data_IF_348133980278
#
_entry.id   IF_348133980278
#
_cell.length_a   1.000
_cell.length_b   1.000
_cell.length_c   1.000
_cell.angle_alpha   90.00
_cell.angle_beta   90.00
_cell.angle_gamma   90.00
#
_symmetry.space_group_name_H-M   'P 1'
#
loop_
_entity.id
_entity.type
_entity.pdbx_description
1 polymer ?
#
# COMPACT_ATOMS: atom_id res chain seq x y z
N UNK A 1 -13.70 39.17 8.43
CA UNK A 1 -14.19 38.17 7.18
C UNK A 1 -14.12 37.11 6.65
N UNK A 2 -12.70 36.59 6.95
CA UNK A 2 -12.39 35.32 6.27
C UNK A 2 -12.49 34.41 7.40
N UNK A 3 -12.73 34.21 8.74
CA UNK A 3 -12.09 33.28 9.72
C UNK A 3 -14.26 33.01 9.78
N UNK A 4 -15.14 34.13 9.77
CA UNK A 4 -16.23 33.57 9.83
C UNK A 4 -17.13 32.63 9.32
N UNK A 5 -16.46 32.67 7.59
CA UNK A 5 -17.14 31.51 6.46
C UNK A 5 -15.88 29.92 7.09
N UNK A 6 -14.72 30.24 7.84
CA UNK A 6 -14.32 28.68 8.14
C UNK A 6 -14.91 28.36 9.31
N UNK A 7 -16.09 28.98 10.16
CA UNK A 7 -16.89 28.54 11.11
C UNK A 7 -18.56 28.48 11.12
N UNK A 8 -18.97 28.96 9.43
CA UNK A 8 -19.75 28.26 9.14
C UNK A 8 -20.17 26.67 8.80
N UNK A 9 -18.74 26.67 7.97
CA UNK A 9 -18.59 24.73 7.49
C UNK A 9 -18.56 24.34 8.82
N UNK A 10 -18.01 24.87 10.28
CA UNK A 10 -18.03 23.84 11.14
C UNK A 10 -19.29 23.26 11.33
N UNK A 11 -20.10 23.25 10.64
CA UNK A 11 -21.82 22.47 10.56
C UNK A 11 -21.45 21.05 10.31
N UNK A 12 -20.74 21.44 9.55
CA UNK A 12 -20.68 19.92 8.42
C UNK A 12 -19.62 19.07 9.06
N UNK A 13 -20.47 17.57 9.42
CA UNK A 13 -18.97 16.67 9.72
C UNK A 13 -18.93 15.75 8.82
N UNK A 14 -17.52 16.94 7.74
CA UNK A 14 -16.85 16.54 6.76
C UNK A 14 -15.58 15.78 7.58
N UNK A 15 -14.97 14.81 7.31
CA UNK A 15 -13.24 14.33 7.25
C UNK A 15 -12.44 15.65 7.13
N UNK A 16 -10.95 15.78 7.32
CA UNK A 16 -10.04 16.81 6.94
C UNK A 16 -9.54 16.51 5.51
N UNK A 17 -9.76 14.90 4.80
CA UNK A 17 -10.17 15.26 3.62
C UNK A 17 -11.04 15.59 2.57
N UNK A 18 -12.25 15.19 3.12
CA UNK A 18 -13.30 15.99 2.59
C UNK A 18 -13.22 17.51 2.41
N UNK A 19 -13.32 17.36 3.89
CA UNK A 19 -12.98 19.40 4.09
C UNK A 19 -12.29 20.40 2.95
N UNK A 20 -10.87 19.44 2.75
CA UNK A 20 -9.71 20.15 1.81
C UNK A 20 -10.10 19.96 -0.07
N UNK A 21 -10.66 18.85 0.15
CA UNK A 21 -11.67 18.65 -1.40
C UNK A 21 -12.57 19.62 -1.33
N UNK A 22 -13.55 20.00 -0.89
CA UNK A 22 -14.46 20.53 -1.10
C UNK A 22 -14.26 22.23 -0.67
N UNK A 23 -13.18 22.84 -0.07
CA UNK A 23 -12.55 23.88 0.17
C UNK A 23 -11.68 24.70 -0.69
N UNK A 24 -11.64 23.57 -1.83
CA UNK A 24 -10.62 23.86 -2.97
C UNK A 24 -11.73 23.93 -4.41
N UNK A 25 -12.90 23.38 -4.07
CA UNK A 25 -14.01 22.98 -5.29
C UNK A 25 -15.52 23.79 -4.94
N UNK A 26 -15.22 25.37 -4.42
CA UNK A 26 -16.67 25.64 -3.49
C UNK A 26 -17.61 25.76 -4.55
N UNK A 27 -18.35 25.25 -5.75
CA UNK A 27 -19.05 24.92 -6.42
C UNK A 27 -19.92 23.68 -5.90
N UNK A 28 -19.31 23.09 -5.26
CA UNK A 28 -19.82 21.81 -5.48
C UNK A 28 -20.29 21.51 -3.82
N UNK A 29 -21.77 21.31 -3.84
CA UNK A 29 -22.81 21.45 -2.34
C UNK A 29 -21.81 19.60 -1.90
N UNK A 30 -21.15 19.79 -0.78
CA UNK A 30 -20.73 18.74 -0.22
C UNK A 30 -21.68 17.54 0.85
N UNK A 31 -22.35 18.21 0.93
CA UNK A 31 -23.63 17.31 1.80
C UNK A 31 -24.05 16.24 0.00
N UNK A 32 -24.71 17.08 -0.84
CA UNK A 32 -25.52 16.36 -1.75
C UNK A 32 -24.67 15.50 -2.27
N UNK A 33 -22.90 15.98 -2.17
CA UNK A 33 -22.08 15.04 -2.94
C UNK A 33 -21.57 13.96 -2.66
N UNK A 34 -21.71 14.40 -1.24
CA UNK A 34 -21.19 12.68 -0.23
C UNK A 34 -22.09 11.93 -0.41
N UNK A 35 -24.03 12.58 -0.16
CA UNK A 35 -24.94 11.28 -0.43
C UNK A 35 -24.71 10.69 -1.87
N UNK A 36 -24.65 11.52 -2.63
CA UNK A 36 -24.72 10.61 -4.11
C UNK A 36 -23.45 9.90 -4.02
N UNK A 37 -22.39 10.29 -3.56
CA UNK A 37 -20.71 9.54 -3.64
C UNK A 37 -20.96 8.23 -2.97
N UNK A 38 -21.96 8.17 -1.49
CA UNK A 38 -22.15 6.82 -0.89
C UNK A 38 -22.96 5.88 -1.21
N UNK A 39 -24.33 6.29 -1.66
CA UNK A 39 -25.40 5.43 -2.77
C UNK A 39 -24.55 4.67 -3.63
N UNK A 40 -23.69 5.39 -4.48
CA UNK A 40 -23.02 4.98 -5.44
C UNK A 40 -21.82 3.52 -5.26
N UNK A 41 -21.08 4.25 -4.13
CA UNK A 41 -20.20 3.41 -3.27
C UNK A 41 -20.82 2.42 -3.00
N UNK A 42 -21.50 2.25 -2.42
CA UNK A 42 -22.41 0.93 -1.36
C UNK A 42 -23.31 0.09 -2.53
N UNK A 43 -23.58 0.38 -4.02
CA UNK A 43 -23.92 -0.53 -4.87
C UNK A 43 -22.84 -1.12 -5.56
N UNK A 44 -21.74 -0.46 -5.51
CA UNK A 44 -20.07 -0.73 -5.85
C UNK A 44 -20.02 -2.21 -5.08
N UNK A 45 -20.28 -1.59 -3.50
CA UNK A 45 -19.54 -2.41 -2.33
C UNK A 45 -20.42 -3.64 -2.29
N UNK A 46 -21.65 -3.56 -2.79
CA UNK A 46 -22.12 -5.29 -3.15
C UNK A 46 -22.13 -6.44 -4.09
N UNK A 47 -21.50 -5.30 -5.31
CA UNK A 47 -21.19 -5.90 -5.91
C UNK A 47 -19.64 -6.83 -5.91
N UNK A 48 -19.02 -5.89 -5.07
CA UNK A 48 -17.26 -6.44 -5.17
C UNK A 48 -17.58 -7.24 -3.35
N UNK A 49 -18.17 -7.21 -2.82
CA UNK A 49 -19.02 -8.30 -1.85
C UNK A 49 -19.54 -9.67 -2.20
N UNK A 50 -20.22 -9.74 -2.97
CA UNK A 50 -20.61 -10.86 -3.85
C UNK A 50 -19.17 -11.16 -4.56
N UNK A 51 -18.75 -10.63 -5.25
CA UNK A 51 -17.34 -11.14 -6.20
C UNK A 51 -16.44 -12.12 -5.41
N UNK A 52 -16.04 -11.20 -3.95
CA UNK A 52 -15.09 -11.57 -2.96
C UNK A 52 -15.80 -12.95 -2.58
N UNK A 53 -16.79 -13.37 -2.24
CA UNK A 53 -17.62 -14.38 -0.99
C UNK A 53 -17.52 -15.83 -2.53
N UNK A 54 -17.89 -14.94 -3.84
CA UNK A 54 -17.73 -16.31 -4.98
C UNK A 54 -16.58 -16.63 -5.05
N UNK A 55 -15.27 -16.20 -4.38
CA UNK A 55 -14.04 -16.19 -4.94
C UNK A 55 -13.67 -15.85 -6.14
N UNK A 56 -14.51 -14.71 -7.00
CA UNK A 56 -13.95 -13.99 -8.07
C UNK A 56 -12.76 -12.43 -7.40
N UNK A 57 -11.89 -13.30 -7.06
CA UNK A 57 -11.18 -12.07 -6.40
C UNK A 57 -9.92 -12.40 -6.79
N UNK A 58 -9.07 -11.61 -7.76
CA UNK A 58 -7.42 -11.09 -8.14
C UNK A 58 -6.97 -10.43 -6.83
N UNK A 59 -5.52 -10.82 -6.93
CA UNK A 59 -4.36 -10.21 -6.19
C UNK A 59 -3.52 -9.46 -7.07
N UNK A 60 -2.84 -8.37 -7.21
CA UNK A 60 -2.21 -7.92 -7.62
C UNK A 60 -1.16 -7.40 -7.00
N UNK A 61 0.17 -7.70 -6.55
CA UNK A 61 1.11 -7.88 -5.68
C UNK A 61 2.77 -7.61 -5.77
N UNK A 62 3.14 -6.97 -5.13
CA UNK A 62 5.08 -7.27 -5.28
C UNK A 62 5.28 -7.79 -4.56
N UNK A 63 5.20 -8.78 -3.26
CA UNK A 63 5.52 -9.62 -2.86
C UNK A 63 6.12 -8.94 -1.33
N UNK A 64 5.39 -7.64 -0.96
CA UNK A 64 6.47 -6.65 0.41
C UNK A 64 5.04 -7.59 1.61
N UNK A 65 5.93 -7.25 2.76
CA UNK A 65 5.45 -7.99 4.16
C UNK A 65 3.72 -7.84 4.28
N UNK A 66 3.15 -6.22 3.74
CA UNK A 66 2.17 -6.06 3.93
C UNK A 66 1.25 -6.74 2.94
N UNK A 67 1.88 -7.27 1.54
CA UNK A 67 0.96 -8.03 0.20
C UNK A 67 0.72 -9.49 0.90
N UNK A 68 1.42 -10.16 1.87
CA UNK A 68 1.86 -11.48 2.30
C UNK A 68 0.66 -11.27 4.01
N UNK A 69 0.67 -10.00 4.38
CA UNK A 69 0.03 -10.34 5.33
C UNK A 69 -1.37 -10.34 5.37
N UNK A 70 -1.98 -9.02 4.12
CA UNK A 70 -3.34 -8.65 3.61
C UNK A 70 -3.93 -10.31 2.92
N UNK A 71 -2.91 -10.94 2.67
CA UNK A 71 -3.37 -12.51 1.96
C UNK A 71 -3.78 -13.27 3.06
N UNK A 72 -3.00 -13.46 4.33
CA UNK A 72 -3.27 -14.16 5.38
C UNK A 72 -4.86 -13.19 6.55
N UNK A 73 -5.09 -12.15 5.54
CA UNK A 73 -6.32 -11.63 6.73
C UNK A 73 -7.23 -11.85 5.36
N UNK A 74 -6.83 -12.03 4.25
CA UNK A 74 -8.10 -12.87 3.49
C UNK A 74 -8.21 -14.32 3.72
N UNK A 75 -7.46 -14.78 4.21
CA UNK A 75 -7.10 -16.23 4.10
C UNK A 75 -8.35 -16.75 5.06
N UNK A 76 -7.72 -15.70 6.53
CA UNK A 76 -9.09 -15.37 7.53
C UNK A 76 -10.09 -15.70 7.55
N UNK A 77 -10.75 -14.98 6.48
CA UNK A 77 -12.33 -15.01 6.26
C UNK A 77 -12.65 -16.25 5.57
N UNK A 78 -11.74 -17.10 5.13
CA UNK A 78 -12.03 -18.21 4.28
C UNK A 78 -12.05 -17.81 2.83
N UNK A 79 -11.78 -16.65 2.33
CA UNK A 79 -11.70 -16.53 0.79
C UNK A 79 -9.55 -16.64 0.45
N UNK A 80 -9.46 -17.22 -0.84
CA UNK A 80 -8.69 -17.63 -1.61
C UNK A 80 -8.99 -16.85 -2.82
N UNK A 81 -8.25 -15.86 -3.12
CA UNK A 81 -7.93 -15.09 -4.39
C UNK A 81 -8.16 -16.66 -5.62
N UNK A 82 -8.95 -16.49 -6.48
CA UNK A 82 -8.50 -16.90 -8.07
C UNK A 82 -7.22 -16.86 -8.82
N UNK A 83 -6.81 -15.56 -8.70
CA UNK A 83 -5.08 -15.84 -8.83
C UNK A 83 -4.27 -14.36 -7.98
N UNK A 84 -3.18 -14.52 -8.33
CA UNK A 84 -2.20 -13.88 -7.47
C UNK A 84 -1.09 -13.32 -8.83
N UNK A 85 -1.56 -12.03 -8.96
CA UNK A 85 -0.40 -11.95 -9.91
C UNK A 85 0.42 -10.53 -9.61
N UNK A 86 1.85 -11.40 -9.73
CA UNK A 86 3.04 -10.77 -9.16
C UNK A 86 3.58 -9.94 -10.63
N UNK A 87 4.06 -8.73 -9.77
CA UNK A 87 4.38 -7.12 -10.59
C UNK A 87 5.59 -6.71 -9.96
N UNK A 88 6.75 -6.20 -10.62
CA UNK A 88 7.75 -5.56 -10.09
C UNK A 88 9.03 -6.57 -9.75
N UNK A 89 10.42 -6.11 -9.08
CA UNK A 89 11.16 -6.92 -8.70
C UNK A 89 12.07 -8.03 -9.57
N UNK A 90 12.84 -9.03 -8.84
CA UNK A 90 12.91 -10.30 -9.19
C UNK A 90 11.98 -11.07 -9.67
N UNK A 91 11.59 -11.49 -10.61
CA UNK A 91 10.22 -12.06 -10.85
C UNK A 91 10.53 -13.77 -10.57
N UNK A 92 11.97 -14.31 -10.71
CA UNK A 92 11.77 -15.96 -10.28
C UNK A 92 12.47 -15.89 -8.57
N UNK A 93 12.76 -15.16 -8.30
CA UNK A 93 12.81 -14.38 -6.97
C UNK A 93 11.21 -14.65 -6.03
N UNK A 94 10.91 -13.50 -6.77
CA UNK A 94 9.01 -12.93 -6.28
C UNK A 94 8.18 -14.44 -6.48
N UNK A 95 8.39 -15.05 -7.37
CA UNK A 95 7.22 -16.18 -7.56
C UNK A 95 7.92 -17.42 -6.96
N UNK A 96 8.45 -17.51 -6.74
CA UNK A 96 9.37 -19.19 -5.63
C UNK A 96 9.06 -18.12 -4.55
N UNK A 97 9.10 -17.43 -3.96
CA UNK A 97 8.44 -16.87 -2.64
C UNK A 97 7.12 -16.96 -2.27
N UNK A 98 6.45 -16.33 -2.89
CA UNK A 98 4.82 -16.36 -3.41
C UNK A 98 4.94 -17.86 -3.42
N UNK A 99 4.63 -18.77 -4.14
CA UNK A 99 4.54 -20.67 -4.19
C UNK A 99 4.47 -21.07 -2.88
N UNK A 100 5.80 -20.43 -2.13
CA UNK A 100 6.15 -21.47 -0.99
C UNK A 100 5.15 -21.00 0.29
N UNK A 101 4.97 -19.50 0.77
CA UNK A 101 3.92 -18.95 1.20
C UNK A 101 2.93 -19.37 0.87
N UNK A 102 2.11 -19.58 -0.24
CA UNK A 102 0.67 -20.20 -0.36
C UNK A 102 1.09 -21.53 -0.30
N UNK A 103 1.57 -22.22 -0.95
CA UNK A 103 1.67 -23.59 -0.21
C UNK A 103 1.55 -23.62 1.07
N UNK A 104 2.37 -23.23 1.89
CA UNK A 104 1.87 -23.08 3.13
C UNK A 104 0.83 -22.82 3.54
N UNK A 105 -0.30 -21.63 3.46
CA UNK A 105 -1.33 -20.90 3.78
C UNK A 105 -2.23 -22.17 2.92
N UNK A 106 -1.88 -22.58 1.99
CA UNK A 106 -2.95 -23.81 1.91
C UNK A 106 -3.17 -24.89 2.42
N UNK A 107 -1.87 -25.89 2.96
CA UNK A 107 -1.72 -26.90 4.05
C UNK A 107 -2.03 -26.58 5.04
N UNK A 108 -2.07 -25.39 5.94
CA UNK A 108 -2.48 -24.52 7.38
C UNK A 108 -3.49 -24.54 7.22
N UNK A 109 -4.47 -24.06 6.39
CA UNK A 109 -5.86 -23.15 6.21
C UNK A 109 -6.75 -24.22 6.10
N UNK A 110 -6.23 -25.32 5.11
CA UNK A 110 -7.38 -26.18 4.34
C UNK A 110 -7.60 -25.98 3.26
N UNK A 111 -7.08 -24.77 2.48
CA UNK A 111 -7.50 -23.90 0.96
C UNK A 111 -7.05 -24.28 -0.17
N UNK A 112 -7.76 -24.14 -0.98
CA UNK A 112 -7.15 -23.84 -2.67
C UNK A 112 -5.79 -23.25 -2.76
N UNK A 113 -4.95 -23.30 -3.33
CA UNK A 113 -3.46 -22.29 -3.51
C UNK A 113 -4.52 -21.37 -4.37
N UNK A 114 -4.27 -20.35 -4.77
CA UNK A 114 -4.02 -19.54 -5.71
C UNK A 114 -3.37 -19.68 -7.27
N UNK A 115 -3.84 -19.32 -8.21
CA UNK A 115 -3.08 -19.44 -9.14
C UNK A 115 -1.48 -18.33 -9.24
N UNK A 116 -0.44 -18.59 -9.06
CA UNK A 116 0.50 -17.41 -8.89
C UNK A 116 1.03 -17.25 -10.25
N UNK A 117 1.19 -16.34 -10.85
CA UNK A 117 1.74 -16.00 -12.20
C UNK A 117 2.63 -14.41 -11.95
N UNK A 118 3.43 -14.33 -12.85
CA UNK A 118 4.62 -13.02 -13.11
C UNK A 118 3.54 -12.24 -14.41
N UNK A 119 2.69 -11.05 -14.12
CA UNK A 119 2.48 -10.21 -15.48
C UNK A 119 3.50 -9.25 -15.64
N UNK A 120 4.17 -8.57 -14.42
CA UNK A 120 5.33 -7.68 -14.63
C UNK A 120 6.57 -7.77 -13.60
N UNK A 121 8.09 -8.13 -14.48
CA UNK A 121 9.17 -7.38 -13.49
C UNK A 121 9.60 -6.70 -14.08
N UNK A 122 10.62 -6.32 -12.95
CA UNK A 122 11.61 -4.79 -13.29
C UNK A 122 13.37 -5.02 -13.59
N UNK A 123 13.80 -4.45 -13.18
CA UNK A 123 15.69 -4.36 -14.10
C UNK A 123 16.53 -2.89 -13.32
N UNK A 124 17.16 -3.22 -13.27
CA UNK A 124 18.55 -1.65 -13.34
C UNK A 124 17.55 -0.81 -12.34
N UNK A 125 17.19 0.88 -12.83
CA UNK A 125 16.44 1.60 -12.06
C UNK A 125 15.49 1.48 -11.55
N UNK A 126 14.32 0.02 -12.10
CA UNK A 126 13.16 -0.02 -11.35
C UNK A 126 12.95 -0.82 -10.18
N UNK A 127 14.42 -1.52 -9.58
CA UNK A 127 14.54 -2.24 -8.38
C UNK A 127 14.38 -1.36 -7.23
N UNK A 128 13.80 -1.59 -6.15
CA UNK A 128 13.37 -0.93 -5.20
C UNK A 128 14.46 -1.68 -3.85
N UNK A 129 14.40 -1.16 -2.77
CA UNK A 129 15.02 -1.35 -1.69
C UNK A 129 14.15 -2.76 -0.95
N UNK A 130 13.21 -2.75 -0.83
CA UNK A 130 12.67 -4.22 -0.48
C UNK A 130 12.96 -5.25 -1.59
N UNK A 131 13.01 -5.56 -3.09
CA UNK A 131 13.36 -6.51 -3.71
C UNK A 131 15.09 -6.50 -3.64
N UNK A 132 15.99 -6.07 -2.73
CA UNK A 132 17.22 -6.61 -2.23
C UNK A 132 16.94 -7.26 -0.75
N UNK A 133 16.04 -7.16 -0.13
CA UNK A 133 15.72 -7.87 0.97
C UNK A 133 14.87 -8.99 0.88
N UNK A 134 13.84 -9.23 -0.86
CA UNK A 134 13.12 -10.36 -0.90
C UNK A 134 13.67 -11.55 -0.93
N UNK A 135 13.15 -12.78 -0.55
CA UNK A 135 13.65 -14.43 -0.06
C UNK A 135 14.57 -14.17 1.46
N UNK A 136 14.77 -13.39 2.04
CA UNK A 136 15.68 -13.61 3.18
C UNK A 136 14.98 -13.84 4.22
N UNK A 137 15.02 -15.12 4.73
CA UNK A 137 14.34 -15.88 5.87
C UNK A 137 13.47 -16.61 5.29
N UNK A 138 13.23 -17.44 3.76
CA UNK A 138 13.05 -18.22 3.34
C UNK A 138 13.36 -18.81 2.50
N UNK A 139 14.25 -18.64 1.82
CA UNK A 139 15.40 -19.12 0.77
C UNK A 139 16.65 -19.00 1.28
N UNK A 140 17.55 -19.50 0.59
CA UNK A 140 19.09 -19.93 0.83
C UNK A 140 19.66 -18.88 -0.07
N UNK A 141 20.74 -18.08 0.56
CA UNK A 141 21.57 -16.80 0.48
C UNK A 141 21.72 -17.27 -1.07
N UNK A 142 22.17 -18.87 -1.35
CA UNK A 142 23.07 -18.73 -2.62
C UNK A 142 21.76 -19.24 -3.72
N UNK A 143 20.73 -19.28 -3.56
CA UNK A 143 19.59 -19.69 -3.97
C UNK A 143 19.10 -18.28 -4.27
N UNK A 144 18.82 -17.60 -3.76
CA UNK A 144 18.64 -15.91 -4.16
C UNK A 144 19.61 -15.66 -4.69
N UNK A 145 20.85 -15.04 -4.95
CA UNK A 145 21.80 -14.87 -5.65
C UNK A 145 21.82 -14.91 -6.91
N UNK A 146 21.25 -16.51 -7.38
CA UNK A 146 21.06 -17.62 -8.91
C UNK A 146 19.99 -16.96 -9.15
N UNK A 147 18.40 -16.78 -8.38
CA UNK A 147 17.38 -16.07 -8.79
C UNK A 147 17.50 -14.93 -9.36
N UNK A 148 18.18 -13.74 -8.72
CA UNK A 148 18.57 -12.66 -9.07
C UNK A 148 18.45 -12.39 -10.23
N UNK A 149 20.13 -13.13 -10.18
CA UNK A 149 20.71 -13.10 -11.91
C UNK A 149 19.76 -13.76 -12.83
N UNK A 150 19.27 -14.89 -13.10
CA UNK A 150 18.87 -15.34 -13.91
C UNK A 150 17.14 -14.20 -14.39
N UNK A 151 16.59 -13.32 -13.18
CA UNK A 151 15.95 -12.34 -13.35
C UNK A 151 16.12 -11.13 -14.18
N UNK A 152 17.56 -11.06 -14.26
CA UNK A 152 18.13 -9.97 -15.08
C UNK A 152 17.56 -9.60 -16.91
N UNK A 153 17.47 -10.45 -17.23
CA UNK A 153 17.02 -10.95 -18.72
C UNK A 153 15.50 -11.40 -19.03
N UNK A 154 14.89 -9.75 -19.18
CA UNK A 154 13.57 -9.57 -19.79
C UNK A 154 13.21 -9.70 -21.13
N UNK A 155 14.16 -9.70 -21.92
CA UNK A 155 14.27 -10.63 -23.06
C UNK A 155 14.16 -12.19 -23.49
N UNK A 156 14.75 -12.77 -22.48
CA UNK A 156 14.40 -14.22 -22.60
C UNK A 156 13.11 -14.88 -22.95
N UNK A 157 13.17 -15.86 -23.73
CA UNK A 157 11.87 -16.28 -24.00
C UNK A 157 11.30 -16.97 -23.18
N UNK A 158 11.70 -17.55 -22.07
CA UNK A 158 11.30 -17.98 -21.23
C UNK A 158 10.32 -16.76 -20.41
N UNK A 159 10.91 -15.96 -19.79
CA UNK A 159 9.99 -14.74 -19.13
C UNK A 159 8.86 -13.59 -20.45
N UNK A 160 8.89 -13.90 -21.55
CA UNK A 160 7.81 -13.67 -22.11
C UNK A 160 6.96 -14.67 -21.99
N UNK A 161 7.34 -15.75 -22.62
CA UNK A 161 6.33 -17.13 -22.31
C UNK A 161 5.33 -17.02 -20.79
N UNK A 162 5.72 -16.71 -20.02
CA UNK A 162 5.28 -16.38 -18.39
C UNK A 162 4.31 -15.40 -18.93
N UNK A 163 4.76 -14.41 -18.52
CA UNK A 163 3.84 -12.90 -19.09
C UNK A 163 2.99 -13.15 -19.69
N UNK A 164 2.77 -13.91 -21.35
CA UNK A 164 1.74 -13.85 -21.92
C UNK A 164 0.59 -15.30 -21.46
N UNK A 165 1.51 -16.35 -20.96
CA UNK A 165 0.64 -16.80 -20.28
C UNK A 165 -0.46 -16.38 -18.63
N UNK A 166 0.44 -15.56 -18.29
CA UNK A 166 -0.14 -14.89 -17.06
C UNK A 166 -1.61 -14.42 -17.50
N UNK A 167 -1.38 -13.15 -18.92
CA UNK A 167 -2.01 -12.55 -19.69
C UNK A 167 -3.48 -12.94 -20.47
N UNK A 168 -3.19 -14.31 -20.61
CA UNK A 168 -3.82 -14.99 -20.98
C UNK A 168 -4.98 -15.62 -20.17
N UNK A 169 -3.95 -15.76 -19.40
CA UNK A 169 -4.96 -16.70 -18.08
C UNK A 169 -5.95 -15.55 -17.52
N UNK A 170 -5.47 -14.46 -17.77
CA UNK A 170 -6.67 -13.35 -16.56
C UNK A 170 -7.69 -13.34 -17.25
N UNK A 171 -7.20 -12.89 -18.87
CA UNK A 171 -8.06 -12.82 -19.82
C UNK A 171 -9.21 -13.69 -20.21
N UNK A 172 -9.26 -14.64 -19.97
CA UNK A 172 -9.82 -16.37 -20.00
C UNK A 172 -10.83 -15.99 -18.16
N UNK A 173 -9.92 -15.99 -17.31
CA UNK A 173 -10.96 -15.47 -15.89
C UNK A 173 -11.68 -14.60 -15.86
N UNK A 174 -11.42 -13.59 -16.81
CA UNK A 174 -12.46 -12.43 -16.33
C UNK A 174 -13.42 -12.82 -17.22
N UNK A 175 -13.13 -13.43 -18.80
CA UNK A 175 -14.00 -14.01 -19.83
C UNK A 175 -15.21 -15.02 -18.81
N UNK A 176 -15.04 -15.41 -17.94
CA UNK A 176 -15.85 -16.49 -17.67
C UNK A 176 -16.39 -15.92 -16.20
N UNK A 177 -15.71 -14.84 -15.33
CA UNK A 177 -16.62 -14.41 -14.74
C UNK A 177 -17.67 -13.73 -15.06
N UNK A 178 -19.00 -13.73 -14.31
CA UNK A 178 -20.18 -12.15 -14.46
C UNK A 178 -19.32 -10.66 -14.15
N UNK A 179 -18.14 -11.00 -12.61
CA UNK A 179 -18.12 -9.50 -12.27
C UNK A 179 -16.86 -10.37 -11.41
N UNK A 180 -15.61 -9.45 -11.34
CA UNK A 180 -14.39 -9.87 -10.63
C UNK A 180 -14.29 -8.58 -10.00
N UNK A 181 -13.74 -8.51 -8.54
CA UNK A 181 -13.05 -7.73 -8.18
C UNK A 181 -11.45 -7.66 -7.81
N UNK A 182 -10.41 -6.75 -8.56
CA UNK A 182 -8.94 -6.77 -8.46
C UNK A 182 -8.67 -6.00 -7.15
N UNK A 183 -7.90 -6.30 -6.74
CA UNK A 183 -7.42 -6.15 -5.25
C UNK A 183 -6.14 -5.68 -6.01
N UNK A 184 -5.48 -4.32 -6.30
CA UNK A 184 -4.68 -3.54 -6.86
C UNK A 184 -3.11 -3.09 -6.13
N UNK A 185 -2.34 -3.49 -5.43
CA UNK A 185 -1.54 -3.70 -4.04
C UNK A 185 -0.74 -3.01 -4.83
N UNK A 186 0.03 -3.10 -5.85
CA UNK A 186 1.70 -2.45 -6.35
C UNK A 186 0.59 -1.51 -7.97
N UNK A 187 1.61 -1.20 -8.54
CA UNK A 187 1.79 -0.57 -9.94
C UNK A 187 0.73 -1.38 -10.66
N UNK A 188 -0.35 -0.76 -11.53
CA UNK A 188 -1.19 -1.11 -12.58
C UNK A 188 -0.35 -1.80 -13.74
N UNK A 189 0.44 -2.11 -13.82
CA UNK A 189 1.74 -2.36 -14.88
C UNK A 189 1.47 -3.78 -15.88
N UNK A 190 1.35 -3.65 -16.92
CA UNK A 190 1.15 -5.18 -16.95
C UNK A 190 -0.56 -6.10 -17.58
N UNK A 191 -1.03 -5.09 -17.12
CA UNK A 191 -2.92 -5.76 -16.64
C UNK A 191 -3.58 -4.72 -17.33
N UNK A 192 -3.05 -3.14 -17.93
CA UNK A 192 -4.02 -2.37 -17.65
C UNK A 192 -5.10 -2.09 -19.57
N UNK A 193 -4.30 -3.30 -20.76
CA UNK A 193 -4.97 -3.45 -21.87
C UNK A 193 -6.04 -4.33 -21.34
N UNK A 194 -6.07 -5.19 -20.57
CA UNK A 194 -6.83 -6.40 -20.36
C UNK A 194 -8.09 -5.75 -19.02
N UNK A 195 -7.74 -4.96 -18.27
CA UNK A 195 -8.69 -4.54 -17.71
C UNK A 195 -9.81 -3.38 -18.16
N UNK A 196 -9.02 -2.75 -19.89
CA UNK A 196 -9.78 -1.88 -20.23
C UNK A 196 -10.54 -2.49 -21.35
N UNK A 197 -10.41 -4.06 -21.52
CA UNK A 197 -11.01 -5.06 -22.30
C UNK A 197 -12.57 -5.41 -21.31
N UNK A 198 -12.34 -5.56 -20.14
CA UNK A 198 -13.28 -6.11 -19.04
C UNK A 198 -13.80 -4.99 -18.30
N UNK A 199 -13.52 -3.87 -18.18
CA UNK A 199 -14.33 -2.48 -17.87
C UNK A 199 -15.75 -2.50 -17.35
N UNK A 200 -16.53 -3.17 -17.91
CA UNK A 200 -17.83 -3.15 -17.52
C UNK A 200 -18.17 -4.41 -16.46
N UNK A 201 -17.51 -5.47 -16.22
CA UNK A 201 -17.38 -6.32 -15.50
C UNK A 201 -16.31 -6.35 -14.33
N UNK A 202 -15.52 -5.61 -13.90
CA UNK A 202 -14.37 -5.32 -13.13
C UNK A 202 -14.29 -3.94 -12.52
N UNK A 203 -14.10 -4.33 -11.35
CA UNK A 203 -13.72 -3.67 -10.35
C UNK A 203 -12.36 -3.58 -9.45
N UNK A 204 -11.61 -2.38 -9.33
CA UNK A 204 -10.46 -2.17 -8.63
C UNK A 204 -10.80 -1.73 -7.35
N UNK A 205 -9.91 -1.89 -6.84
CA UNK A 205 -9.73 -1.68 -5.14
C UNK A 205 -7.93 -1.51 -4.82
N UNK A 206 -7.94 0.13 -5.01
CA UNK A 206 -6.25 0.46 -5.35
C UNK A 206 -5.85 1.34 -3.87
N UNK A 207 -4.80 0.26 -3.53
CA UNK A 207 -4.21 0.48 -2.08
C UNK A 207 -2.82 1.63 -2.32
N UNK A 208 -4.19 3.11 -1.93
CA UNK A 208 -3.32 4.59 -1.92
C UNK A 208 -2.72 5.15 -3.24
N UNK A 209 -3.52 5.21 -4.29
CA UNK A 209 -2.33 6.02 -5.71
C UNK A 209 -2.04 7.47 -4.81
N UNK A 210 -2.85 8.11 -3.93
CA UNK A 210 -2.28 8.98 -3.45
C UNK A 210 -2.22 9.40 -1.89
N UNK A 211 -1.68 10.39 -1.47
CA UNK A 211 -0.99 11.36 0.11
C UNK A 211 -2.11 13.13 -0.21
N UNK A 212 -2.41 13.17 0.96
CA UNK A 212 -3.09 14.08 2.03
C UNK A 212 -2.25 15.17 1.77
N UNK A 213 -1.92 16.08 1.20
CA UNK A 213 -0.93 17.30 0.90
C UNK A 213 -1.30 18.31 2.33
N UNK A 214 -1.31 18.69 3.58
CA UNK A 214 -1.85 19.48 3.96
C UNK A 214 -2.10 20.68 3.28
N UNK A 215 -3.11 21.83 3.69
CA UNK A 215 -3.39 22.58 2.99
C UNK A 215 -3.01 23.23 1.78
N UNK A 216 -2.90 22.38 0.94
CA UNK A 216 -2.70 22.31 -0.73
C UNK A 216 -3.91 21.85 -1.45
N UNK A 217 -4.03 22.53 -2.92
CA UNK A 217 -4.79 21.82 -3.41
C UNK A 217 -5.01 20.86 -4.24
N UNK A 218 -3.17 20.34 -4.23
CA UNK A 218 -3.18 19.27 -4.66
C UNK A 218 -2.66 18.02 -4.17
N UNK A 219 -2.49 16.78 -4.44
CA UNK A 219 -2.00 15.80 -3.49
C UNK A 219 -0.48 15.33 -4.00
N UNK A 220 0.03 14.47 -3.34
CA UNK A 220 0.96 13.94 -3.77
C UNK A 220 0.45 12.26 -4.17
N UNK A 221 1.61 11.97 -5.56
CA UNK A 221 1.40 10.40 -5.80
C UNK A 221 2.27 10.09 -5.06
N UNK A 222 1.64 8.54 -4.56
CA UNK A 222 2.54 7.64 -3.65
C UNK A 222 3.35 6.73 -4.63
N UNK A 223 3.82 6.19 -3.67
CA UNK A 223 5.09 5.31 -4.48
C UNK A 223 4.60 4.01 -5.21
N UNK A 224 3.22 3.35 -5.50
CA UNK A 224 2.78 2.80 -6.45
C UNK A 224 2.52 2.99 -7.74
N UNK A 225 1.77 4.57 -7.25
CA UNK A 225 1.59 5.16 -8.65
C UNK A 225 3.17 5.73 -9.03
N UNK A 226 3.92 6.35 -8.49
CA UNK A 226 5.67 6.67 -9.15
C UNK A 226 6.28 5.83 -9.63
N UNK A 227 5.87 4.39 -9.09
CA UNK A 227 6.81 3.54 -10.04
C UNK A 227 6.67 3.10 -11.23
N UNK A 228 5.02 3.76 -11.89
CA UNK A 228 4.96 3.67 -13.36
C UNK A 228 3.57 4.91 -13.31
N UNK A 229 3.72 6.54 -13.66
CA UNK A 229 3.06 7.21 -13.24
C UNK A 229 1.75 7.14 -14.40
N UNK A 230 2.73 6.89 -15.52
CA UNK A 230 1.60 6.41 -17.10
C UNK A 230 0.45 5.50 -17.02
N UNK A 231 1.23 4.10 -16.44
CA UNK A 231 0.04 3.13 -16.11
C UNK A 231 -0.86 3.62 -15.08
N UNK A 232 -0.43 4.33 -14.34
CA UNK A 232 -1.51 5.28 -12.84
C UNK A 232 -2.31 5.83 -13.68
N UNK A 233 -1.53 6.68 -14.44
CA UNK A 233 -2.98 7.74 -15.73
C UNK A 233 -3.91 6.90 -15.70
N UNK A 234 -3.27 5.62 -17.15
CA UNK A 234 -3.73 4.91 -18.40
C UNK A 234 -5.45 3.91 -17.33
N UNK A 235 -4.86 4.00 -16.05
CA UNK A 235 -5.92 3.25 -15.08
C UNK A 235 -7.04 4.08 -14.92
N UNK A 236 -6.63 5.12 -14.48
CA UNK A 236 -7.53 6.35 -14.02
C UNK A 236 -8.64 6.63 -15.44
N UNK A 237 -8.23 6.54 -16.62
CA UNK A 237 -8.51 6.93 -17.81
C UNK A 237 -9.57 6.21 -18.04
N UNK A 238 -8.96 4.54 -17.95
CA UNK A 238 -9.80 3.58 -18.40
C UNK A 238 -11.93 3.39 -18.64
N UNK A 239 -12.10 4.53 -17.25
CA UNK A 239 -13.55 4.35 -16.73
C UNK A 239 -14.16 3.53 -15.77
N UNK A 240 -13.25 2.15 -15.74
CA UNK A 240 -13.57 1.28 -14.12
C UNK A 240 -13.78 1.93 -13.31
N UNK A 241 -14.18 1.12 -12.56
CA UNK A 241 -15.26 1.66 -11.22
C UNK A 241 -13.65 1.19 -10.26
N UNK A 242 -13.39 2.60 -9.53
CA UNK A 242 -11.67 2.42 -8.73
C UNK A 242 -12.68 2.76 -7.03
N UNK A 243 -12.43 1.92 -5.99
CA UNK A 243 -12.15 2.54 -4.86
C UNK A 243 -10.44 2.60 -4.76
N UNK A 244 -10.55 3.70 -3.89
CA UNK A 244 -8.99 3.94 -3.55
C UNK A 244 -9.14 4.30 -2.11
N UNK A 245 -8.09 3.65 -1.29
CA UNK A 245 -8.20 3.39 0.32
C UNK A 245 -6.61 3.06 0.55
N UNK A 246 -6.18 4.39 1.49
CA UNK A 246 -5.07 4.52 2.04
C UNK A 246 -5.58 5.19 3.73
N UNK A 247 -4.24 5.19 4.57
CA UNK A 247 -4.75 5.47 5.94
C UNK A 247 -3.27 6.71 6.09
N UNK A 248 -2.48 7.04 4.90
CA UNK A 248 -2.33 8.32 4.58
C UNK A 248 -2.69 9.23 4.06
N UNK A 249 -4.01 8.85 3.67
CA UNK A 249 -4.67 10.21 3.30
C UNK A 249 -5.57 10.82 4.58
N UNK A 250 -5.18 9.45 5.45
CA UNK A 250 -5.30 10.49 6.96
C UNK A 250 -6.92 10.70 7.34
N UNK A 251 -7.24 9.16 6.93
CA UNK A 251 -8.69 9.31 7.20
C UNK A 251 -8.72 7.62 8.00
N UNK A 252 -8.01 7.50 9.09
CA UNK A 252 -8.14 6.21 9.67
C UNK A 252 -7.28 6.84 11.07
N UNK A 253 -7.66 5.82 12.11
CA UNK A 253 -6.39 5.97 13.29
C UNK A 253 -5.38 5.29 13.16
N UNK A 254 -5.46 3.94 12.43
CA UNK A 254 -4.49 3.29 12.50
C UNK A 254 -3.80 3.68 11.02
N UNK A 255 -2.59 3.64 11.81
CA UNK A 255 -1.75 4.27 10.64
C UNK A 255 0.01 4.10 10.77
N UNK A 256 0.34 2.69 11.11
CA UNK A 256 2.08 1.63 11.04
C UNK A 256 1.03 1.02 12.27
N UNK A 257 1.40 -0.30 11.99
CA UNK A 257 1.42 -1.68 12.40
C UNK A 257 2.81 -1.80 13.33
N UNK A 258 2.60 -1.52 14.52
CA UNK A 258 4.21 -1.13 15.32
C UNK A 258 3.64 -1.59 16.64
N UNK A 259 4.51 -2.26 17.80
CA UNK A 259 3.85 -2.47 18.97
C UNK A 259 3.72 -1.45 19.72
N UNK A 260 2.91 -1.44 20.62
CA UNK A 260 2.89 -0.22 21.66
C UNK A 260 3.59 0.18 22.51
N UNK A 261 4.30 -0.02 22.98
CA UNK A 261 5.58 0.21 23.39
C UNK A 261 6.45 0.87 22.30
N UNK A 262 6.93 1.00 21.34
CA UNK A 262 7.10 1.72 20.48
C UNK A 262 6.42 2.97 19.99
N UNK A 263 4.75 2.84 19.97
CA UNK A 263 3.81 3.86 19.05
C UNK A 263 4.16 5.36 19.47
N UNK A 264 4.27 5.56 21.11
CA UNK A 264 4.33 6.88 21.54
C UNK A 264 5.44 7.87 20.93
N UNK A 265 6.91 7.14 20.85
CA UNK A 265 7.83 7.67 20.31
C UNK A 265 7.56 7.71 18.65
N UNK A 266 7.27 6.65 18.11
CA UNK A 266 6.93 6.40 16.56
C UNK A 266 6.05 8.04 16.38
N UNK A 267 4.78 8.07 16.92
CA UNK A 267 4.12 9.18 16.89
C UNK A 267 4.99 10.45 16.71
N UNK A 268 5.80 10.96 18.40
CA UNK A 268 6.85 12.03 18.21
C UNK A 268 7.81 12.26 17.13
N UNK A 269 8.27 11.25 16.80
CA UNK A 269 9.18 11.02 15.38
C UNK A 269 8.33 11.56 14.36
N UNK A 270 7.28 10.88 14.40
CA UNK A 270 6.87 11.32 12.63
C UNK A 270 6.07 12.82 12.86
N UNK A 271 5.98 13.52 13.88
CA UNK A 271 5.55 14.86 14.18
C UNK A 271 6.84 15.88 13.75
N UNK A 272 8.40 15.11 14.63
CA UNK A 272 9.55 15.90 14.86
C UNK A 272 10.04 16.24 12.80
N UNK A 273 9.93 15.32 12.02
CA UNK A 273 10.07 15.05 10.49
C UNK A 273 9.32 15.55 9.64
N UNK A 274 8.02 16.51 10.25
CA UNK A 274 6.95 16.41 9.77
C UNK A 274 6.48 14.99 8.71
N UNK A 275 6.37 14.46 9.01
CA UNK A 275 6.00 12.93 7.76
C UNK A 275 4.37 13.40 7.77
N UNK A 276 3.56 12.49 7.05
CA UNK A 276 2.39 12.59 7.21
C UNK A 276 1.90 12.13 8.28
N UNK A 277 1.48 12.91 9.11
CA UNK A 277 0.29 12.57 10.80
C UNK A 277 -1.06 12.18 10.33
N UNK A 278 -1.39 10.66 11.26
CA UNK A 278 -3.00 10.54 10.99
C UNK A 278 -3.48 11.68 11.21
N UNK A 279 -5.13 11.47 11.20
CA UNK A 279 -6.18 12.68 11.72
C UNK A 279 -6.76 12.02 13.12
N UNK A 280 -6.13 10.88 13.39
CA UNK A 280 -6.71 10.69 14.75
C UNK A 280 -5.80 9.92 15.32
N UNK A 281 -4.70 10.13 16.29
CA UNK A 281 -3.69 9.54 16.86
C UNK A 281 -3.61 9.18 18.50
N UNK A 282 -5.30 8.65 18.33
CA UNK A 282 -5.38 7.66 19.81
C UNK A 282 -5.37 6.36 19.34
N UNK A 283 -4.54 5.96 18.28
CA UNK A 283 -4.13 4.58 18.24
C UNK A 283 -2.97 4.06 19.15
N UNK A 284 -3.21 2.65 19.79
CA UNK A 284 -2.50 2.92 20.84
C UNK A 284 -0.78 1.80 20.24
N UNK A 285 -1.23 0.92 19.48
CA UNK A 285 -0.39 0.49 18.67
C UNK A 285 -0.40 -1.06 18.95
N UNK A 286 -0.53 -2.28 18.61
CA UNK A 286 -0.39 -3.63 18.87
C UNK A 286 -0.26 -4.25 20.11
N UNK A 287 -0.34 -5.13 20.51
CA UNK A 287 0.26 -6.26 21.46
C UNK A 287 1.19 -7.12 21.20
N UNK A 288 2.12 -7.46 21.87
CA UNK A 288 3.41 -8.29 21.74
C UNK A 288 3.71 -8.73 20.49
N UNK A 289 4.19 -7.52 19.32
CA UNK A 289 4.62 -7.44 18.13
C UNK A 289 5.89 -7.38 18.34
N UNK A 290 6.34 -6.71 19.38
CA UNK A 290 7.94 -6.55 19.77
C UNK A 290 8.68 -7.42 20.27
N UNK A 291 7.62 -8.23 20.85
CA UNK A 291 8.08 -9.54 21.81
C UNK A 291 8.20 -11.03 20.84
N UNK A 292 7.56 -11.02 19.47
CA UNK A 292 7.48 -12.29 19.08
C UNK A 292 9.34 -12.35 18.52
N UNK A 293 10.09 -13.63 18.73
CA UNK A 293 11.50 -13.90 18.01
C UNK A 293 10.84 -14.75 16.74
N UNK A 294 12.47 -14.57 16.05
CA UNK A 294 12.52 -14.93 15.12
C UNK A 294 12.45 -16.87 15.48
N UNK A 295 11.58 -17.62 14.37
CA UNK A 295 11.36 -18.98 14.75
C UNK A 295 11.33 -19.59 13.50
N UNK A 296 12.31 -20.13 12.77
CA UNK A 296 11.93 -20.62 11.56
C UNK A 296 11.29 -21.59 11.21
N UNK A 297 10.73 -22.42 12.31
CA UNK A 297 9.19 -23.59 12.54
C UNK A 297 8.10 -22.75 12.03
N UNK A 298 8.17 -21.76 12.37
CA UNK A 298 7.08 -20.65 12.01
C UNK A 298 6.70 -19.73 11.04
N UNK A 299 7.01 -20.35 10.14
CA UNK A 299 7.00 -20.08 8.62
C UNK A 299 6.84 -19.22 8.09
N UNK A 300 5.48 -18.14 8.22
CA UNK A 300 5.16 -16.94 7.74
C UNK A 300 5.36 -15.40 8.53
N UNK A 301 5.69 -15.86 9.96
CA UNK A 301 6.11 -15.03 10.64
C UNK A 301 7.82 -15.10 10.81
N UNK A 302 8.52 -15.79 10.52
CA UNK A 302 9.75 -15.82 10.30
C UNK A 302 10.23 -15.08 8.84
N UNK A 303 9.26 -15.12 7.82
CA UNK A 303 9.44 -14.82 6.74
C UNK A 303 9.02 -12.95 6.69
N UNK A 304 8.21 -12.83 7.26
CA UNK A 304 7.68 -11.82 7.37
C UNK A 304 8.52 -10.69 7.92
N UNK A 305 8.82 -10.77 9.08
CA UNK A 305 9.40 -10.35 10.23
C UNK A 305 11.75 -10.40 9.54
N UNK A 306 11.76 -11.47 9.32
CA UNK A 306 13.00 -11.32 8.16
C UNK A 306 12.87 -10.14 7.03
N UNK A 307 11.86 -9.97 6.39
CA UNK A 307 11.39 -8.79 5.72
C UNK A 307 11.72 -7.84 6.03
N UNK A 308 10.88 -7.58 7.38
CA UNK A 308 10.77 -6.22 7.75
C UNK A 308 12.08 -5.92 8.45
N UNK A 309 12.71 -6.79 9.12
CA UNK A 309 14.21 -6.50 9.70
C UNK A 309 15.41 -5.90 9.17
N UNK A 310 15.35 -6.95 7.52
CA UNK A 310 16.06 -6.88 6.47
C UNK A 310 15.67 -4.69 5.93
N UNK A 311 14.79 -4.93 5.80
CA UNK A 311 14.33 -3.45 5.25
C UNK A 311 14.29 -2.25 5.47
N UNK A 312 14.20 -2.47 7.11
CA UNK A 312 14.45 -1.68 8.56
C UNK A 312 16.23 -1.16 8.02
N UNK A 313 16.83 -2.25 8.18
CA UNK A 313 18.43 -2.22 7.71
C UNK A 313 19.05 -1.20 6.64
N UNK A 314 18.03 -1.85 5.22
CA UNK A 314 18.66 -1.63 4.21
C UNK A 314 17.86 0.03 4.55
N UNK A 315 16.82 0.51 5.12
CA UNK A 315 16.76 2.15 4.96
C UNK A 315 17.37 2.83 5.78
N UNK A 316 17.76 2.13 6.73
CA UNK A 316 18.61 3.43 7.72
C UNK A 316 19.62 3.81 6.75
N UNK A 317 20.70 2.07 6.19
CA UNK A 317 22.05 2.50 5.41
C UNK A 317 21.73 3.29 4.31
N UNK A 318 20.88 3.29 3.52
CA UNK A 318 20.27 4.04 2.51
C UNK A 318 20.11 5.57 2.81
N UNK A 319 19.21 5.98 4.21
CA UNK A 319 19.40 7.24 4.53
C UNK A 319 20.74 7.68 5.33
N UNK A 320 21.48 7.06 5.83
CA UNK A 320 22.78 7.32 5.73
C UNK A 320 23.81 7.85 4.68
N UNK A 321 23.54 7.21 3.71
CA UNK A 321 24.10 7.29 2.58
C UNK A 321 23.66 8.30 1.79
N UNK A 322 22.58 8.64 1.57
CA UNK A 322 21.59 9.93 1.13
C UNK A 322 22.15 10.83 1.41
N UNK A 323 22.12 11.24 3.30
CA UNK A 323 22.51 12.55 3.60
C UNK A 323 23.95 12.82 3.57
N UNK A 324 24.79 11.50 3.59
CA UNK A 324 26.56 12.16 3.03
C UNK A 324 26.43 12.29 1.98
N UNK A 325 25.81 11.95 0.66
CA UNK A 325 25.86 12.44 -0.65
C UNK A 325 24.98 13.68 -0.53
N UNK A 326 24.23 14.22 -0.31
CA UNK A 326 23.61 15.53 0.07
C UNK A 326 24.27 16.65 0.40
N UNK A 327 25.04 16.33 2.34
CA UNK A 327 26.35 17.19 2.47
C UNK A 327 27.16 17.20 1.49
N UNK A 328 27.91 16.24 0.97
CA UNK A 328 28.95 16.71 -0.58
C UNK A 328 28.41 17.17 -1.21
N UNK A 329 27.03 16.96 -1.71
CA UNK A 329 26.61 18.22 -2.72
C UNK A 329 26.05 19.54 -2.34
N UNK A 330 25.59 19.94 -1.29
CA UNK A 330 25.20 21.11 -0.96
C UNK A 330 27.07 22.07 -0.65
N UNK A 331 27.79 21.27 0.16
CA UNK A 331 28.84 21.76 0.16
C UNK A 331 30.27 22.07 -1.28
N UNK A 332 29.41 21.25 -2.19
CA UNK A 332 29.82 21.40 -3.46
C UNK A 332 29.56 22.94 -4.09
N UNK A 333 27.88 22.87 -3.78
CA UNK A 333 27.19 23.97 -4.00
C UNK A 333 27.94 25.49 -3.62
N UNK A 334 27.79 25.40 -2.33
CA UNK A 334 28.15 26.62 -1.42
C UNK A 334 29.78 26.94 -2.04
N UNK A 335 30.43 26.24 -2.70
CA UNK A 335 32.35 26.69 -3.70
C UNK A 335 31.82 27.06 -4.89
N UNK A 336 30.73 26.67 -5.42
CA UNK A 336 30.74 26.77 -7.18
C UNK A 336 29.84 28.11 -7.45
N UNK A 337 28.94 28.14 -6.29
CA UNK A 337 27.68 29.06 -7.07
C UNK A 337 27.30 29.74 -5.89
N UNK A 338 26.74 31.10 -6.35
CA UNK A 338 26.30 31.90 -5.64
C UNK A 338 25.10 32.80 -5.27
N UNK A 339 24.34 33.74 -4.72
CA UNK A 339 23.58 34.81 -5.25
C UNK A 339 22.15 33.45 -4.97
N UNK A 340 21.20 33.65 -6.05
CA UNK A 340 20.07 32.87 -6.39
C UNK A 340 20.07 31.40 -6.70
N UNK A 341 21.13 31.03 -7.32
CA UNK A 341 21.52 29.69 -7.98
C UNK A 341 22.01 29.09 -6.66
N UNK A 342 22.55 29.62 -5.99
CA UNK A 342 23.07 28.98 -4.83
C UNK A 342 21.96 28.66 -3.74
N UNK A 343 21.29 29.80 -3.64
CA UNK A 343 19.55 29.58 -2.99
C UNK A 343 18.97 28.07 -3.40
N UNK A 344 18.25 28.14 -4.60
CA UNK A 344 17.65 27.28 -5.75
C UNK A 344 18.08 25.35 -5.16
N UNK A 345 19.27 25.45 -5.25
CA UNK A 345 20.09 24.44 -5.33
C UNK A 345 20.16 23.59 -3.70
N UNK A 346 20.31 24.49 -3.02
CA UNK A 346 20.42 24.22 -1.46
C UNK A 346 18.66 24.21 -1.31
N UNK A 347 17.60 24.67 -1.76
CA UNK A 347 16.36 24.48 -1.38
C UNK A 347 16.07 23.62 -2.09
N UNK A 348 16.89 22.59 -3.51
CA UNK A 348 16.01 21.44 -4.01
C UNK A 348 16.86 20.16 -2.77
N UNK A 349 18.28 20.50 -2.34
CA UNK A 349 19.06 19.65 -1.19
C UNK A 349 17.88 19.23 0.06
N UNK A 350 17.23 20.51 0.91
CA UNK A 350 16.23 20.23 1.51
C UNK A 350 15.55 20.06 1.50
N UNK A 351 14.27 19.47 0.03
CA UNK A 351 13.46 19.41 -0.17
C UNK A 351 13.83 17.30 -0.20
N UNK A 352 15.02 16.85 -1.27
CA UNK A 352 15.44 15.83 -1.42
C UNK A 352 15.96 15.36 0.44
N UNK A 353 15.85 15.77 1.16
CA UNK A 353 16.43 15.70 2.86
C UNK A 353 14.65 15.26 3.24
N UNK A 354 14.20 16.06 3.35
CA UNK A 354 12.52 16.17 3.65
C UNK A 354 12.47 14.75 2.92
N UNK A 355 12.09 14.72 1.78
CA UNK A 355 11.26 12.89 1.08
C UNK A 355 12.43 12.02 1.57
N UNK A 356 13.81 11.81 1.60
CA UNK A 356 14.30 10.88 1.35
C UNK A 356 14.97 10.12 2.71
N UNK A 357 15.09 11.08 3.55
CA UNK A 357 15.82 10.70 5.14
C UNK A 357 14.94 10.30 6.11
N UNK A 358 13.41 11.11 6.60
CA UNK A 358 12.55 10.81 7.42
C UNK A 358 12.58 9.17 8.39
N UNK A 359 12.33 8.25 7.59
CA UNK A 359 11.69 7.07 7.11
C UNK A 359 12.89 6.03 7.98
N UNK A 360 14.07 6.26 7.27
CA UNK A 360 15.41 5.78 8.11
C UNK A 360 15.51 6.03 9.22
N UNK A 361 15.80 7.95 9.48
CA UNK A 361 16.02 8.55 10.74
C UNK A 361 15.03 7.98 11.88
N UNK A 362 13.88 7.38 11.14
CA UNK A 362 12.83 7.50 12.50
C UNK A 362 12.81 5.98 13.01
N UNK A 363 13.32 4.98 12.03
CA UNK A 363 13.80 3.83 12.34
C UNK A 363 14.92 2.99 12.85
N UNK A 364 15.92 4.14 12.45
CA UNK A 364 17.31 4.14 13.70
C UNK A 364 17.12 4.53 14.65
N UNK A 365 16.26 5.43 15.03
CA UNK A 365 15.93 5.94 16.79
C UNK A 365 14.85 5.44 17.39
N UNK A 366 14.07 3.99 16.64
CA UNK A 366 13.77 3.43 17.19
C UNK A 366 13.98 2.22 17.27
N UNK A 367 15.37 1.52 16.49
CA UNK A 367 16.02 0.86 16.46
C UNK A 367 16.70 0.11 17.67
N UNK A 368 17.07 1.63 18.10
CA UNK A 368 18.11 2.04 19.47
C UNK A 368 17.33 1.81 20.67
N UNK A 369 16.15 1.31 20.44
CA UNK A 369 14.99 0.91 22.13
C UNK A 369 14.92 -0.37 21.60
N UNK A 370 15.97 -1.65 20.68
CA UNK A 370 15.75 -2.99 20.79
C UNK A 370 16.66 -2.84 22.07
N UNK A 371 15.92 -4.52 22.70
CA UNK A 371 16.18 -4.78 24.02
C UNK A 371 16.33 -6.12 23.48
N UNK A 372 17.12 -7.29 24.19
CA UNK A 372 17.30 -8.79 23.91
C UNK A 372 15.61 -9.26 23.42
N UNK A 373 14.38 -9.25 24.25
CA UNK A 373 13.34 -9.73 24.33
C UNK A 373 12.39 -8.70 23.63
N UNK A 374 12.99 -7.64 22.75
CA UNK A 374 11.90 -6.26 22.20
C UNK A 374 12.71 -5.89 21.45
N UNK A 375 12.06 -6.28 20.26
CA UNK A 375 12.69 -6.21 18.46
C UNK A 375 12.03 -4.95 18.05
N UNK A 376 12.13 -3.95 17.70
CA UNK A 376 11.46 -2.78 16.90
C UNK A 376 10.75 -3.24 15.43
N UNK A 377 9.36 -3.64 14.96
CA UNK A 377 9.43 -3.81 13.77
C UNK A 377 8.05 -2.93 13.46
N UNK A 378 8.08 -2.64 12.07
CA UNK A 378 7.10 -1.17 11.43
C UNK A 378 6.72 -1.79 10.18
N UNK A 379 5.35 -2.53 10.01
CA UNK A 379 4.36 -2.81 8.84
C UNK A 379 4.01 -1.84 8.78
N UNK A 380 4.09 -1.69 6.95
CA UNK A 380 2.81 -0.86 6.40
C UNK A 380 1.29 -1.59 6.62
N UNK A 381 0.18 -0.45 7.07
CA UNK A 381 -0.43 -1.02 7.27
C UNK A 381 -1.71 -0.69 5.79
N UNK A 382 -1.31 0.21 4.57
CA UNK A 382 -1.74 0.27 3.56
C UNK A 382 -2.75 -0.86 2.88
N UNK A 383 -1.99 -2.17 2.47
CA UNK A 383 -2.94 -3.21 2.19
C UNK A 383 -4.27 -3.65 2.77
N UNK A 384 -3.64 -3.90 4.39
CA UNK A 384 -4.63 -3.87 5.09
C UNK A 384 -5.78 -3.30 4.92
N UNK A 385 -5.86 -2.14 4.55
CA UNK A 385 -7.08 -1.43 4.49
C UNK A 385 -8.13 -1.89 3.08
N UNK A 386 -7.32 -2.83 2.69
CA UNK A 386 -8.53 -3.34 1.38
C UNK A 386 -9.29 -4.19 2.08
N UNK A 387 -8.99 -4.91 3.30
CA UNK A 387 -10.16 -6.00 3.86
C UNK A 387 -11.61 -4.65 4.62
N UNK A 388 -11.25 -3.46 4.84
CA UNK A 388 -12.45 -2.57 5.05
C UNK A 388 -13.01 -2.32 3.51
N UNK A 389 -13.05 -2.94 2.64
CA UNK A 389 -13.43 -2.36 1.72
C UNK A 389 -14.25 -4.02 0.81
N UNK A 390 -13.26 -5.15 1.05
CA UNK A 390 -13.60 -6.30 0.22
C UNK A 390 -14.49 -7.12 1.56
N UNK A 391 -14.20 -6.89 2.47
CA UNK A 391 -14.66 -7.52 3.43
C UNK A 391 -16.13 -7.83 3.56
N UNK A 392 -17.24 -8.66 3.60
CA UNK A 392 -18.33 -8.00 3.92
C UNK A 392 -19.10 -8.06 5.55
N UNK A 393 -17.78 -8.64 5.94
CA UNK A 393 -18.31 -8.23 7.62
C UNK A 393 -17.97 -6.43 8.07
N UNK A 394 -17.38 -5.83 7.53
CA UNK A 394 -16.46 -4.37 7.27
C UNK A 394 -17.18 -3.57 6.68
N UNK A 395 -18.76 -3.92 6.24
CA UNK A 395 -19.11 -3.30 5.37
C UNK A 395 -19.81 -1.92 5.87
N UNK A 396 -19.86 -1.88 6.95
CA UNK A 396 -19.87 -0.56 7.91
C UNK A 396 -18.79 0.20 8.38
N UNK A 397 -17.93 -0.25 7.87
CA UNK A 397 -16.42 0.37 8.48
C UNK A 397 -16.45 1.78 7.20
N UNK A 398 -16.30 2.35 6.02
CA UNK A 398 -16.51 3.15 5.49
C UNK A 398 -17.78 4.36 5.92
N UNK A 399 -17.01 5.11 6.63
CA UNK A 399 -18.46 5.99 7.02
C UNK A 399 -17.95 7.47 6.05
N UNK A 400 -16.97 7.69 4.92
CA UNK A 400 -17.56 8.65 4.44
C UNK A 400 -16.40 8.88 3.31
N UNK A 401 -17.14 8.59 1.97
CA UNK A 401 -16.63 8.60 0.68
C UNK A 401 -16.49 9.86 -0.62
N UNK A 402 -15.91 10.19 -1.08
CA UNK A 402 -16.33 11.42 -2.11
C UNK A 402 -15.67 10.50 -3.91
N UNK A 403 -16.78 10.63 -4.63
CA UNK A 403 -16.36 10.11 -5.87
C UNK A 403 -15.77 11.63 -6.58
N UNK A 404 -14.54 11.50 -6.69
CA UNK A 404 -13.43 11.93 -7.42
C UNK A 404 -13.34 12.19 -8.97
N UNK A 405 -12.54 13.03 -9.54
CA UNK A 405 -11.61 12.83 -10.53
C UNK A 405 -9.95 13.22 -10.42
N UNK A 406 -9.21 12.60 -11.02
CA UNK A 406 -8.18 12.95 -10.41
C UNK A 406 -6.83 12.90 -12.06
N UNK A 407 -6.26 13.66 -11.52
CA UNK A 407 -5.47 14.39 -12.59
C UNK A 407 -3.90 14.44 -12.80
N UNK A 408 -2.67 13.99 -13.08
CA UNK A 408 -1.89 14.84 -13.04
C UNK A 408 -1.03 16.14 -14.20
N UNK A 409 -0.70 16.91 -13.36
CA UNK A 409 -1.20 18.14 -13.89
C UNK A 409 0.12 18.60 -14.88
N UNK A 410 1.09 17.89 -14.55
CA UNK A 410 2.53 17.83 -15.09
C UNK A 410 3.47 17.11 -15.42
N UNK A 411 3.14 16.50 -16.15
CA UNK A 411 3.75 14.81 -16.82
C UNK A 411 4.98 14.81 -17.18
N UNK A 412 5.77 16.08 -17.65
CA UNK A 412 7.12 16.12 -17.75
C UNK A 412 8.09 16.59 -17.01
N UNK A 413 7.68 16.74 -15.86
CA UNK A 413 8.45 17.68 -14.75
C UNK A 413 8.37 16.90 -13.37
N UNK A 414 8.61 15.91 -13.27
CA UNK A 414 9.51 15.65 -12.06
C UNK A 414 8.60 15.78 -10.76
N UNK A 415 7.24 16.42 -10.73
CA UNK A 415 5.96 17.01 -10.15
C UNK A 415 5.65 15.52 -9.40
N UNK A 416 5.54 15.04 -8.58
CA UNK A 416 4.97 13.90 -7.63
C UNK A 416 3.61 14.23 -7.35
N UNK A 417 2.78 14.99 -8.19
CA UNK A 417 2.28 15.63 -7.41
C UNK A 417 0.59 15.77 -8.37
N UNK A 418 -0.45 15.46 -7.72
CA UNK A 418 -2.04 14.96 -8.80
C UNK A 418 -2.95 15.88 -8.14
N UNK A 419 -3.72 16.18 -9.14
CA UNK A 419 -4.91 17.24 -9.01
C UNK A 419 -6.44 16.34 -8.50
N UNK A 420 -6.91 16.25 -7.21
CA UNK A 420 -8.22 15.40 -6.98
C UNK A 420 -9.40 16.97 -6.88
N UNK A 421 -10.39 16.31 -7.54
CA UNK A 421 -11.56 16.82 -7.46
C UNK A 421 -12.73 16.22 -7.26
N UNK A 422 -13.81 16.87 -6.22
CA UNK A 422 -14.97 16.04 -6.30
C UNK A 422 -15.80 15.85 -7.83
N UNK A 423 -15.97 14.44 -8.28
CA UNK A 423 -16.63 14.88 -9.69
C UNK A 423 -17.99 13.72 -9.41
N UNK A 424 -18.87 13.84 -9.65
CA UNK A 424 -20.12 12.76 -9.95
C UNK A 424 -20.02 12.29 -11.40
N UNK A 425 -19.85 10.92 -11.42
CA UNK A 425 -20.20 10.34 -12.38
C UNK A 425 -18.54 9.79 -13.33
N UNK A 426 -17.52 10.16 -12.23
CA UNK A 426 -15.97 9.58 -12.19
C UNK A 426 -16.17 8.07 -12.36
N UNK A 427 -16.53 7.53 -11.61
CA UNK A 427 -16.44 5.84 -11.33
C UNK A 427 -14.77 5.98 -10.46
N UNK A 428 -14.35 7.35 -9.99
CA UNK A 428 -13.51 7.10 -9.07
C UNK A 428 -14.07 7.08 -7.33
N UNK A 429 -13.64 6.29 -6.17
CA UNK A 429 -14.59 6.69 -5.20
C UNK A 429 -12.87 6.90 -3.98
N UNK A 430 -13.36 7.74 -3.49
CA UNK A 430 -12.15 7.92 -2.41
C UNK A 430 -12.36 7.78 -1.27
N UNK A 431 -11.64 7.30 -0.66
CA UNK A 431 -12.55 6.77 0.69
C UNK A 431 -11.96 7.95 1.99
N UNK A 432 -12.73 8.82 2.22
CA UNK A 432 -11.92 9.85 2.97
C UNK A 432 -12.16 10.11 4.40
N UNK A 433 -12.99 8.89 5.11
CA UNK A 433 -12.94 8.25 6.53
C UNK A 433 -13.52 7.14 6.92
N UNK A 434 -12.37 6.03 7.68
CA UNK A 434 -12.64 4.57 7.56
C UNK A 434 -12.73 4.70 9.24
N UNK A 435 -13.54 3.83 9.87
CA UNK A 435 -12.94 3.00 11.34
C UNK A 435 -12.50 1.82 10.91
N UNK A 436 -11.00 2.13 11.81
CA UNK A 436 -10.60 0.77 11.68
C UNK A 436 -10.47 -0.06 12.67
N UNK A 437 -11.19 0.17 14.28
CA UNK A 437 -11.31 -0.95 15.22
C UNK A 437 -11.47 -2.58 14.53
N UNK A 438 -12.31 -2.53 13.35
CA UNK A 438 -12.42 -4.03 13.41
C UNK A 438 -11.07 -4.32 12.40
N UNK A 439 -10.04 -3.55 11.67
CA UNK A 439 -9.14 -4.40 11.08
C UNK A 439 -8.05 -4.30 12.04
N UNK A 440 -8.20 -3.87 12.94
CA UNK A 440 -7.22 -3.44 14.30
C UNK A 440 -7.36 -4.95 14.98
N UNK A 441 -8.62 -5.40 15.12
CA UNK A 441 -8.88 -6.31 15.96
C UNK A 441 -8.06 -8.02 15.25
N UNK A 442 -8.67 -8.00 13.80
CA UNK A 442 -8.13 -8.80 13.06
C UNK A 442 -6.40 -8.78 12.76
N UNK A 443 -5.78 -7.68 12.57
CA UNK A 443 -4.46 -7.82 12.70
C UNK A 443 -3.91 -7.56 14.47
N UNK A 444 -4.55 -7.71 15.30
CA UNK A 444 -4.24 -8.27 16.54
C UNK A 444 -4.33 -10.10 16.82
N UNK A 445 -5.41 -10.25 16.05
CA UNK A 445 -5.28 -11.66 15.74
C UNK A 445 -4.11 -12.22 15.00
N UNK A 446 -4.33 -12.00 14.07
CA UNK A 446 -2.41 -12.47 13.51
C UNK A 446 -1.44 -12.20 14.03
N UNK A 447 -1.38 -10.98 14.99
CA UNK A 447 0.02 -10.89 15.82
C UNK A 447 -0.28 -12.06 16.62
N UNK A 448 -1.63 -12.16 17.58
CA UNK A 448 -1.45 -13.39 18.71
C UNK A 448 -0.73 -14.67 17.75
N UNK A 449 -1.56 -15.19 16.48
CA UNK A 449 -1.48 -16.32 16.06
C UNK A 449 0.27 -16.74 15.82
N UNK A 450 0.90 -15.43 15.33
CA UNK A 450 2.26 -15.26 14.90
C UNK A 450 3.08 -15.33 16.47
N UNK A 451 2.51 -15.13 17.17
CA UNK A 451 3.12 -15.01 18.81
C UNK A 451 2.98 -16.63 19.32
N UNK A 452 1.90 -17.27 19.06
CA UNK A 452 1.65 -18.53 19.54
C UNK A 452 2.39 -19.84 18.49
N UNK A 453 2.97 -19.63 17.96
CA UNK A 453 4.20 -20.15 16.96
C UNK A 453 3.33 -20.41 15.73
N UNK A 454 2.24 -20.03 14.86
CA UNK A 454 1.33 -20.54 14.06
C UNK A 454 0.36 -21.86 14.18
N UNK A 455 0.52 -22.14 15.83
CA UNK A 455 0.07 -23.61 15.84
C UNK A 455 -1.48 -23.92 15.60
N UNK A 456 -1.89 -23.16 15.27
CA UNK A 456 -3.68 -23.52 15.44
C UNK A 456 -3.91 -23.43 13.30
N UNK A 457 -4.58 -23.74 13.07
CA UNK A 457 -5.34 -23.25 11.65
C UNK A 457 -5.69 -21.65 11.96
N UNK A 458 -5.00 -20.93 11.21
CA UNK A 458 -5.31 -19.58 10.77
C UNK A 458 -6.59 -18.93 10.68
N UNK A 459 -7.82 -19.53 10.31
CA UNK A 459 -8.91 -20.00 10.09
C UNK A 459 -9.66 -19.33 11.22
N UNK A 460 -9.32 -20.56 12.62
CA UNK A 460 -9.95 -20.39 13.90
C UNK A 460 -10.09 -19.38 14.69
N UNK A 461 -9.32 -18.30 13.98
CA UNK A 461 -8.76 -17.63 15.54
C UNK A 461 -9.26 -16.07 14.73
N UNK A 462 -9.69 -15.71 13.43
CA UNK A 462 -10.44 -14.87 12.97
C UNK A 462 -11.75 -14.31 13.62
N UNK A 463 -11.40 -12.82 14.90
CA UNK A 463 -12.25 -12.21 15.44
C UNK A 463 -13.96 -12.26 14.51
N UNK A 464 -14.69 -12.80 15.04
CA UNK A 464 -16.29 -12.63 14.75
C UNK A 464 -16.96 -11.07 14.95
N UNK A 465 -17.14 -10.21 13.85
CA UNK A 465 -17.46 -9.04 14.03
C UNK A 465 -19.20 -8.76 13.99
#
# INVERSE_FOLDING_TARGET
MRLEAVRELTKSHLSPSSHQLFTYNQKVDPAAHLEASQAKYEDLQIKIHKSVTEGKLIHVEDGEADDLWHDLLVVQQGVTPQMVLLSGGYYKVRAKCANIIWDYLAEKSGIKKPKIMTVYASTGGGLQTFDKAEGTGLLEVSEIMKLKEESLNLNHQEYLEEVNQARESLRKTLQQNDFTTIALKTSPAGILDIIEEFKHKVAVIWTGPVDRLPNSPSWAIKFNYSKAPEAGDDLLDIGVPIIMVSPKVGNGRMHSIVDKQFMAKNLELLRKFNAFLPTDQSFAGFDRLANIALDPNAKFSHYIFSLADSLRDQMINAAQQTEKALDIEAAQFKRELQGEELRKKLDYIDVQRTLKLPLGQRWEALKAENTPDSIFREFCPVDQTLQLVSDPEMKNTVTQVVEVEMKRLDKDNDKLKIQVKPKQGSNLFLITQIDTKPLEAKNQSVIKWMADGEKSNPRDIAPRL
#
